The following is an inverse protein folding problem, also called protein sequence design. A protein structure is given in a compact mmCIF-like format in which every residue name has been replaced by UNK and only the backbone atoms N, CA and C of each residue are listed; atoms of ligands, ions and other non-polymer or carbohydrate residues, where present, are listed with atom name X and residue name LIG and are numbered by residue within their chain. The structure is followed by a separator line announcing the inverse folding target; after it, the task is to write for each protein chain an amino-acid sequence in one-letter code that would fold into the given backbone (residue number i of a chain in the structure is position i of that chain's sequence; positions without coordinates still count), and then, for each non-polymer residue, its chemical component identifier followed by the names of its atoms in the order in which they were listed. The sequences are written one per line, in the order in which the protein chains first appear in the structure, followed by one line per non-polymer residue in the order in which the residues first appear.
data_IF_319443435379
#
_entry.id   IF_319443435379
#
_cell.length_a   1.000
_cell.length_b   1.000
_cell.length_c   1.000
_cell.angle_alpha   90.00
_cell.angle_beta   90.00
_cell.angle_gamma   90.00
#
_symmetry.space_group_name_H-M   'P 1'
#
loop_
_entity.id
_entity.type
_entity.pdbx_description
1 polymer ?
#
# COMPACT_ATOMS: atom_id res chain seq x y z
N UNK A 1 -15.28 20.15 -37.46
CA UNK A 1 -16.14 18.94 -36.85
C UNK A 1 -14.78 18.43 -37.11
N UNK A 2 -14.24 17.49 -38.66
CA UNK A 2 -13.90 16.51 -38.43
C UNK A 2 -12.39 16.86 -37.69
N UNK A 3 -11.87 17.43 -37.72
CA UNK A 3 -10.55 17.52 -36.71
C UNK A 3 -10.73 16.90 -35.06
N UNK A 4 -11.86 17.63 -34.96
CA UNK A 4 -12.51 17.31 -33.49
C UNK A 4 -12.28 15.73 -33.27
N UNK A 5 -13.37 15.22 -33.78
CA UNK A 5 -12.97 13.66 -34.10
C UNK A 5 -12.34 13.30 -34.39
N UNK A 6 -11.10 13.58 -34.94
CA UNK A 6 -9.88 12.88 -35.20
C UNK A 6 -8.64 12.66 -34.14
N UNK A 7 -9.49 14.04 -33.33
CA UNK A 7 -8.26 14.36 -32.37
C UNK A 7 -8.88 13.33 -30.97
N UNK A 8 -10.11 13.17 -30.99
CA UNK A 8 -10.69 12.28 -29.93
C UNK A 8 -10.79 10.73 -30.14
N UNK A 9 -10.71 10.64 -31.51
CA UNK A 9 -10.33 8.78 -31.87
C UNK A 9 -8.94 8.73 -31.75
N UNK A 10 -8.30 9.66 -32.16
CA UNK A 10 -6.60 9.44 -31.43
C UNK A 10 -6.43 9.05 -29.84
N UNK A 11 -7.04 10.28 -28.99
CA UNK A 11 -7.24 9.57 -28.04
C UNK A 11 -7.52 8.57 -27.57
N UNK A 12 -8.92 8.02 -27.61
CA UNK A 12 -9.12 6.68 -27.42
C UNK A 12 -8.64 5.43 -27.65
N UNK A 13 -7.92 5.95 -28.78
CA UNK A 13 -6.79 4.54 -29.39
C UNK A 13 -5.63 4.67 -28.11
N UNK A 14 -5.19 5.93 -28.22
CA UNK A 14 -4.06 5.72 -26.69
C UNK A 14 -4.28 4.83 -26.06
N UNK A 15 -4.90 5.84 -24.99
CA UNK A 15 -6.13 5.29 -23.70
C UNK A 15 -6.09 3.25 -23.96
N UNK A 16 -6.63 3.04 -25.36
CA UNK A 16 -6.48 1.55 -25.26
C UNK A 16 -5.28 0.88 -25.22
N UNK A 17 -4.62 1.37 -26.28
CA UNK A 17 -3.03 0.87 -26.11
C UNK A 17 -2.54 1.27 -24.33
N UNK A 18 -2.60 1.89 -23.53
CA UNK A 18 -2.51 2.16 -22.60
C UNK A 18 -2.69 1.56 -21.59
N UNK A 19 -4.06 1.06 -21.88
CA UNK A 19 -4.91 -0.03 -21.00
C UNK A 19 -4.46 -1.43 -21.29
N UNK A 20 -3.81 -1.63 -22.22
CA UNK A 20 -3.66 -2.95 -22.63
C UNK A 20 -1.97 -3.53 -22.34
N UNK A 21 -1.03 -2.25 -22.53
CA UNK A 21 0.19 -2.71 -22.03
C UNK A 21 0.29 -2.92 -20.53
N UNK A 22 -0.64 -1.41 -19.83
CA UNK A 22 -0.39 -1.96 -17.99
C UNK A 22 -1.36 -3.13 -17.86
N UNK A 23 -2.17 -3.96 -18.80
CA UNK A 23 -2.80 -5.34 -18.48
C UNK A 23 -1.55 -6.20 -18.95
N UNK A 24 -0.89 -6.37 -19.59
CA UNK A 24 0.16 -7.34 -19.96
C UNK A 24 1.15 -6.90 -18.81
N UNK A 25 1.20 -6.25 -18.74
CA UNK A 25 2.72 -6.09 -17.77
C UNK A 25 2.41 -6.34 -16.20
N UNK A 26 1.13 -6.19 -16.00
CA UNK A 26 0.16 -7.30 -14.35
C UNK A 26 0.42 -8.30 -14.88
N UNK A 27 0.58 -9.14 -15.79
CA UNK A 27 0.03 -10.76 -15.93
C UNK A 27 1.77 -10.61 -16.06
N UNK A 28 2.84 -10.35 -16.66
CA UNK A 28 4.07 -10.49 -16.70
C UNK A 28 4.42 -10.95 -15.18
N UNK A 29 4.34 -9.26 -14.41
CA UNK A 29 4.60 -9.38 -12.99
C UNK A 29 4.41 -10.56 -11.76
N UNK A 30 2.85 -11.09 -12.39
CA UNK A 30 2.33 -11.92 -11.74
C UNK A 30 2.86 -13.41 -11.90
N UNK A 31 3.28 -13.43 -13.22
CA UNK A 31 3.96 -14.93 -13.53
C UNK A 31 5.10 -14.39 -12.98
N UNK A 32 6.16 -13.91 -13.18
CA UNK A 32 7.13 -13.64 -12.24
C UNK A 32 7.26 -14.21 -10.88
N UNK A 33 6.44 -13.30 -9.94
CA UNK A 33 6.31 -13.52 -8.45
C UNK A 33 5.82 -14.67 -8.29
N UNK A 34 4.91 -15.63 -9.19
CA UNK A 34 4.56 -16.60 -8.74
C UNK A 34 5.89 -17.87 -9.08
N UNK A 35 6.48 -17.60 -10.32
CA UNK A 35 7.82 -18.16 -10.16
C UNK A 35 8.89 -18.47 -9.50
N UNK A 36 9.04 -17.39 -8.31
CA UNK A 36 9.65 -17.23 -7.68
C UNK A 36 9.98 -18.47 -6.30
N UNK A 37 11.31 -18.63 -6.07
CA UNK A 37 11.19 -20.33 -5.66
C UNK A 37 10.85 -19.72 -4.17
N UNK A 38 9.89 -20.53 -3.29
CA UNK A 38 9.63 -20.53 -2.01
C UNK A 38 10.67 -19.67 -1.54
N UNK A 39 12.04 -20.16 -0.97
CA UNK A 39 13.49 -19.99 -0.27
C UNK A 39 13.43 -18.72 -0.26
N UNK A 40 13.64 -18.05 -1.61
CA UNK A 40 13.37 -16.87 -2.35
C UNK A 40 12.78 -15.91 -1.60
N UNK A 41 11.56 -16.13 -2.25
CA UNK A 41 10.17 -15.61 -1.65
C UNK A 41 9.97 -15.50 0.24
N UNK A 42 10.56 -16.45 0.74
CA UNK A 42 10.21 -16.29 2.33
C UNK A 42 11.62 -15.49 3.27
N UNK A 43 12.98 -15.36 2.25
CA UNK A 43 14.40 -14.67 2.30
C UNK A 43 13.54 -12.79 2.02
N UNK A 44 13.31 -12.88 1.03
CA UNK A 44 12.53 -11.32 0.98
C UNK A 44 11.70 -10.98 1.81
N UNK A 45 10.62 -11.96 2.05
CA UNK A 45 9.69 -11.32 3.29
C UNK A 45 10.55 -10.80 4.79
N UNK A 46 11.23 -11.66 4.53
CA UNK A 46 11.35 -11.64 6.39
C UNK A 46 12.69 -10.31 6.17
N UNK A 47 13.28 -10.29 4.98
CA UNK A 47 13.76 -8.79 4.65
C UNK A 47 13.29 -7.17 5.04
N UNK A 48 11.90 -7.61 3.63
CA UNK A 48 10.66 -6.64 4.02
C UNK A 48 10.37 -6.41 5.30
N UNK A 49 9.71 -7.30 6.41
CA UNK A 49 9.84 -7.64 7.49
C UNK A 49 10.40 -7.11 8.74
N UNK A 50 11.71 -7.34 8.88
CA UNK A 50 12.62 -6.71 9.23
C UNK A 50 13.06 -4.93 8.83
N UNK A 51 12.83 -4.72 7.90
CA UNK A 51 12.59 -3.08 7.46
C UNK A 51 11.75 -2.41 8.22
N UNK A 52 10.16 -3.06 8.10
CA UNK A 52 8.77 -2.69 8.61
C UNK A 52 9.26 -2.10 9.94
N UNK A 53 9.80 -3.32 10.21
CA UNK A 53 9.87 -3.10 12.15
C UNK A 53 10.99 -2.02 12.79
N UNK A 54 11.92 -1.83 11.99
CA UNK A 54 12.75 -0.99 11.77
C UNK A 54 12.70 0.44 11.55
N UNK A 55 11.37 0.85 10.34
CA UNK A 55 11.92 1.90 9.91
C UNK A 55 9.97 2.43 10.71
N UNK A 56 8.97 1.24 10.81
CA UNK A 56 7.80 2.03 11.08
C UNK A 56 7.16 2.11 12.38
N UNK A 57 7.89 2.08 13.16
CA UNK A 57 7.62 1.68 14.96
C UNK A 57 6.49 3.05 15.41
N UNK A 58 6.40 4.13 14.40
CA UNK A 58 5.74 5.38 14.18
C UNK A 58 4.88 5.26 13.90
N UNK A 59 4.16 3.91 13.47
CA UNK A 59 2.55 3.31 13.37
C UNK A 59 1.99 3.36 14.60
N UNK A 60 2.67 3.43 15.87
CA UNK A 60 2.26 2.86 17.25
C UNK A 60 1.03 3.92 17.40
N UNK A 61 0.02 3.57 18.02
CA UNK A 61 -1.17 4.38 18.23
C UNK A 61 -2.20 4.95 17.16
N UNK A 62 -1.68 4.39 15.79
CA UNK A 62 -2.29 4.88 14.48
C UNK A 62 -3.24 3.99 14.12
N UNK A 63 -4.24 4.02 13.55
CA UNK A 63 -5.44 2.93 12.63
C UNK A 63 -4.28 2.58 11.33
N UNK A 64 -4.04 1.43 11.36
CA UNK A 64 -3.10 0.58 9.97
C UNK A 64 -3.45 0.35 9.29
N UNK A 65 -4.45 0.26 7.99
CA UNK A 65 -4.95 -0.57 7.10
C UNK A 65 -3.66 -1.12 6.18
N UNK A 66 -4.32 -2.70 6.27
CA UNK A 66 -3.29 -3.84 5.11
C UNK A 66 -4.10 -4.24 4.66
N UNK A 67 -3.54 -5.07 3.52
CA UNK A 67 -3.94 -6.26 2.57
C UNK A 67 -4.32 -7.45 3.19
N UNK A 68 -4.96 -8.88 2.91
CA UNK A 68 -5.17 -9.84 2.83
C UNK A 68 -4.03 -10.47 1.59
N UNK A 69 -2.67 -10.80 1.83
CA UNK A 69 -1.63 -11.38 0.92
C UNK A 69 -2.60 -12.40 -0.46
N UNK A 70 -2.38 -11.47 -1.96
CA UNK A 70 -3.19 -12.71 -2.93
C UNK A 70 -1.86 -12.95 -4.06
N UNK A 71 -2.06 -13.72 -4.15
CA UNK A 71 -1.22 -14.23 -5.69
C UNK A 71 0.91 -14.04 -5.22
N UNK A 72 1.11 -14.64 -4.36
CA UNK A 72 2.18 -14.36 -3.92
C UNK A 72 3.14 -13.03 -3.29
N UNK A 73 1.85 -12.38 -2.80
CA UNK A 73 2.01 -11.06 -2.33
C UNK A 73 3.17 -11.18 -0.44
N UNK A 74 3.53 -10.17 -0.46
CA UNK A 74 4.23 -10.17 1.17
C UNK A 74 3.15 -10.28 2.19
N UNK A 75 3.01 -11.54 2.76
CA UNK A 75 2.07 -11.15 4.01
C UNK A 75 1.98 -10.34 5.22
N UNK A 76 1.76 -9.14 5.41
CA UNK A 76 2.23 -8.35 6.37
C UNK A 76 1.29 -8.72 7.39
N UNK A 77 0.40 -9.51 7.62
CA UNK A 77 -0.08 -10.50 8.57
C UNK A 77 0.66 -10.44 10.00
N UNK A 78 1.55 -10.93 9.81
CA UNK A 78 2.59 -10.80 11.06
C UNK A 78 3.40 -9.59 11.39
N UNK A 79 3.86 -8.81 11.19
CA UNK A 79 4.31 -7.24 11.52
C UNK A 79 3.22 -6.72 12.17
N UNK A 80 1.48 -6.30 11.18
CA UNK A 80 0.50 -5.89 11.72
C UNK A 80 0.67 -6.81 13.21
N UNK A 81 0.20 -7.79 13.36
CA UNK A 81 -0.36 -8.43 14.86
C UNK A 81 0.96 -8.20 16.00
N UNK A 82 1.83 -7.74 15.27
CA UNK A 82 3.13 -7.38 15.94
C UNK A 82 2.61 -5.73 16.73
N UNK A 83 2.34 -5.06 15.83
CA UNK A 83 1.63 -3.64 15.94
C UNK A 83 0.84 -3.61 16.68
N UNK A 84 -0.50 -4.40 16.79
CA UNK A 84 -1.38 -4.66 17.36
C UNK A 84 -1.51 -4.84 18.75
N UNK A 85 0.05 -5.82 19.31
CA UNK A 85 0.65 -5.60 20.38
C UNK A 85 1.00 -4.89 20.83
N UNK A 86 1.33 -3.46 20.43
CA UNK A 86 1.69 -2.23 20.86
C UNK A 86 0.48 -0.91 20.61
N UNK A 87 -0.22 -1.45 20.84
CA UNK A 87 -1.78 -0.85 20.83
C UNK A 87 -2.03 0.03 19.36
N UNK A 88 -1.52 -0.55 18.42
CA UNK A 88 -2.00 -0.45 16.31
C UNK A 88 -3.82 -0.66 16.78
N UNK A 89 -4.32 -0.23 16.28
CA UNK A 89 -6.06 -0.97 15.33
C UNK A 89 -5.73 -1.56 14.07
N UNK A 90 -5.74 -2.48 13.23
CA UNK A 90 -5.48 -3.09 12.01
C UNK A 90 -7.18 -3.42 11.36
N UNK A 91 -6.83 -2.63 10.36
CA UNK A 91 -8.10 -2.55 9.44
C UNK A 91 -7.80 -3.49 8.05
N UNK A 92 -8.76 -4.51 7.67
CA UNK A 92 -8.28 -4.67 6.22
C UNK A 92 -9.39 -4.23 5.14
N UNK A 93 -9.17 -4.07 3.57
CA UNK A 93 -10.20 -3.37 2.82
C UNK A 93 -11.37 -4.17 2.47
N UNK A 94 -12.48 -3.57 2.12
CA UNK A 94 -13.81 -3.94 1.99
C UNK A 94 -14.23 -3.38 0.84
N UNK A 95 -14.62 -3.93 -0.67
CA UNK A 95 -14.98 -3.59 -1.77
C UNK A 95 -16.81 -3.33 -1.63
N UNK A 96 -17.27 -2.05 -1.05
CA UNK A 96 -18.99 -1.79 -0.70
C UNK A 96 -19.46 -1.99 -2.00
N UNK A 97 -18.88 -1.28 -3.21
CA UNK A 97 -19.38 -1.00 -4.78
C UNK A 97 -18.50 -0.55 -5.64
N UNK A 98 -19.01 -1.53 -6.60
CA UNK A 98 -17.29 -0.94 -8.31
C UNK A 98 -17.21 0.36 -8.25
N UNK A 99 -16.33 0.99 -8.46
CA UNK A 99 -15.82 2.39 -9.32
C UNK A 99 -15.68 3.21 -7.19
N UNK A 100 -15.85 2.42 -6.21
CA UNK A 100 -16.49 3.79 -5.13
C UNK A 100 -15.27 3.54 -4.28
N UNK A 101 -14.52 4.06 -3.23
CA UNK A 101 -13.25 3.96 -2.17
C UNK A 101 -13.45 2.31 -1.71
N UNK A 102 -12.41 2.25 -1.08
CA UNK A 102 -12.80 1.19 -0.20
C UNK A 102 -13.39 1.33 1.45
N UNK A 103 -13.89 1.01 1.93
CA UNK A 103 -14.34 0.84 2.95
C UNK A 103 -13.57 -0.09 4.14
N UNK A 104 -12.93 -0.33 5.02
CA UNK A 104 -11.79 -0.49 6.44
C UNK A 104 -12.40 -1.48 6.99
N UNK A 105 -12.45 -2.91 7.50
CA UNK A 105 -13.29 -2.90 8.79
C UNK A 105 -12.17 -3.85 9.73
N UNK A 106 -12.19 -3.16 11.27
CA UNK A 106 -11.28 -3.66 11.59
C UNK A 106 -11.17 -5.18 11.90
N UNK A 107 -9.82 -5.94 12.00
CA UNK A 107 -9.39 -6.77 11.93
C UNK A 107 -8.42 -7.13 13.34
N UNK A 108 -8.68 -8.43 13.56
CA UNK A 108 -7.45 -9.26 14.88
C UNK A 108 -7.77 -10.30 14.71
N UNK A 109 -6.66 -10.82 14.90
CA UNK A 109 -6.52 -12.86 14.67
C UNK A 109 -7.55 -13.33 15.53
N UNK A 110 -8.15 -14.15 14.42
CA UNK A 110 -9.21 -15.20 14.92
C UNK A 110 -10.68 -13.79 15.05
N UNK A 111 -10.87 -12.72 14.51
CA UNK A 111 -12.17 -12.29 13.99
C UNK A 111 -12.82 -13.36 12.80
N UNK A 112 -14.24 -12.88 13.06
CA UNK A 112 -15.04 -13.48 11.95
C UNK A 112 -14.72 -13.18 10.46
N UNK A 113 -14.18 -14.05 9.57
CA UNK A 113 -14.42 -13.62 8.06
C UNK A 113 -14.81 -14.43 6.90
N UNK A 114 -15.68 -13.75 6.13
CA UNK A 114 -16.18 -13.88 5.02
C UNK A 114 -15.66 -13.75 3.28
N UNK A 115 -16.01 -14.13 2.28
CA UNK A 115 -15.39 -13.95 1.07
C UNK A 115 -16.50 -12.91 0.55
N UNK A 116 -15.36 -12.01 0.88
CA UNK A 116 -15.69 -10.22 -0.22
C UNK A 116 -15.48 -10.46 -1.65
N UNK A 117 -15.46 -9.44 -2.54
CA UNK A 117 -15.45 -8.96 -3.80
C UNK A 117 -13.69 -10.09 -3.85
N UNK A 118 -13.67 -10.21 -5.20
CA UNK A 118 -12.60 -11.21 -5.38
C UNK A 118 -12.19 -12.21 -5.16
N UNK A 119 -12.93 -12.97 -3.95
CA UNK A 119 -12.68 -13.95 -2.99
C UNK A 119 -11.79 -13.75 -2.34
N UNK A 120 -11.50 -11.94 -1.79
CA UNK A 120 -10.51 -11.57 -0.45
C UNK A 120 -11.54 -11.85 0.90
N UNK A 121 -10.73 -12.54 1.98
CA UNK A 121 -11.22 -12.29 3.23
C UNK A 121 -11.63 -10.80 3.59
N UNK A 122 -12.56 -10.86 3.91
CA UNK A 122 -12.88 -9.38 4.91
C UNK A 122 -13.65 -9.57 6.13
N UNK A 123 -13.73 -9.31 7.12
CA UNK A 123 -13.60 -9.21 8.88
C UNK A 123 -15.85 -8.69 8.67
N UNK A 124 -16.43 -9.72 9.59
CA UNK A 124 -17.56 -9.45 9.50
C UNK A 124 -17.90 -9.26 10.88
N UNK A 125 -19.05 -7.90 10.99
CA UNK A 125 -19.76 -7.62 12.43
C UNK A 125 -18.42 -7.12 13.14
N UNK A 126 -16.98 -6.50 12.94
CA UNK A 126 -15.99 -5.89 13.09
C UNK A 126 -16.64 -4.31 13.09
N UNK A 127 -16.14 -3.53 13.27
CA UNK A 127 -16.19 -1.71 13.21
C UNK A 127 -15.77 -1.47 11.48
N UNK A 128 -15.95 -0.69 11.35
CA UNK A 128 -15.61 0.12 10.25
C UNK A 128 -14.85 1.57 10.44
N UNK A 129 -13.34 1.83 10.23
CA UNK A 129 -12.32 2.66 10.60
C UNK A 129 -11.79 3.40 9.62
N UNK A 130 -11.74 4.39 9.85
CA UNK A 130 -10.79 5.26 8.97
C UNK A 130 -9.23 5.05 8.90
N UNK A 131 -8.40 4.50 8.15
CA UNK A 131 -7.08 4.15 8.61
C UNK A 131 -6.60 5.19 8.22
N UNK A 132 -4.94 5.38 9.18
CA UNK A 132 -3.98 7.42 9.53
C UNK A 132 -2.80 5.93 8.42
N UNK A 133 -2.84 5.55 8.03
CA UNK A 133 -1.79 4.44 7.14
C UNK A 133 -2.14 3.18 6.66
N UNK A 134 -1.58 2.86 5.28
CA UNK A 134 -1.92 2.31 4.59
C UNK A 134 -1.01 1.17 4.33
N UNK A 135 -0.60 -0.02 4.08
CA UNK A 135 -0.07 -0.71 3.68
C UNK A 135 0.08 -1.77 2.33
N UNK A 136 0.30 -1.17 1.07
CA UNK A 136 -0.64 -1.30 -0.04
C UNK A 136 0.41 -2.09 -1.05
N UNK A 137 0.31 -3.83 -0.88
CA UNK A 137 0.55 -4.38 -2.48
C UNK A 137 0.79 -4.02 -3.77
N UNK A 138 2.06 -3.70 -3.96
CA UNK A 138 2.14 -3.10 -5.65
C UNK A 138 2.46 -4.34 -6.59
N UNK A 139 2.08 -4.45 -7.40
CA UNK A 139 2.38 -5.61 -8.63
C UNK A 139 3.85 -4.82 -9.13
N UNK A 140 4.19 -3.80 -9.69
CA UNK A 140 4.98 -2.77 -10.04
C UNK A 140 5.21 -2.10 -9.38
N UNK A 141 6.32 -1.76 -9.14
CA UNK A 141 7.10 -0.28 -8.32
C UNK A 141 7.71 0.64 -9.38
N UNK A 142 7.46 2.12 -10.21
CA UNK A 142 7.98 2.93 -10.91
C UNK A 142 9.27 3.69 -10.16
N UNK A 143 10.13 4.45 -11.13
CA UNK A 143 11.12 5.32 -9.89
C UNK A 143 10.60 6.53 -9.74
N UNK A 144 9.18 7.07 -8.98
CA UNK A 144 9.12 7.74 -8.54
C UNK A 144 7.81 7.66 -7.65
N UNK A 145 8.17 6.09 -7.25
CA UNK A 145 6.93 6.03 -6.19
C UNK A 145 5.47 5.71 -6.20
N UNK A 146 5.86 5.46 -8.00
CA UNK A 146 4.43 5.75 -8.58
C UNK A 146 4.12 3.85 -8.42
N UNK A 147 2.62 3.07 -8.38
CA UNK A 147 2.46 1.77 -8.02
C UNK A 147 1.24 1.63 -9.76
N UNK A 148 1.86 -0.21 -9.86
CA UNK A 148 0.94 -0.64 -10.56
C UNK A 148 0.06 -1.85 -9.56
N UNK A 149 -1.24 -1.44 -9.72
CA UNK A 149 -2.34 -2.53 -9.08
C UNK A 149 -2.72 -3.40 -9.98
N UNK A 150 -3.54 -4.38 -9.55
CA UNK A 150 -4.80 -5.01 -9.92
C UNK A 150 -5.48 -3.86 -11.00
N UNK A 151 -5.72 -2.93 -11.34
CA UNK A 151 -6.79 -2.13 -12.44
C UNK A 151 -7.95 -1.69 -12.08
N UNK A 152 -8.31 -2.06 -10.74
CA UNK A 152 -9.85 -1.50 -10.41
C UNK A 152 -9.44 -0.16 -9.88
N UNK A 153 -8.61 0.46 -9.74
CA UNK A 153 -8.45 1.92 -8.99
C UNK A 153 -8.56 2.15 -7.75
N UNK A 154 -8.69 1.39 -6.88
CA UNK A 154 -9.77 0.87 -5.25
C UNK A 154 -8.60 2.41 -4.75
N UNK A 155 -7.04 1.30 -4.56
CA UNK A 155 -6.43 2.23 -3.70
C UNK A 155 -6.22 3.94 -3.92
N UNK A 156 -6.70 3.84 -5.02
CA UNK A 156 -6.42 5.80 -5.77
C UNK A 156 -7.01 6.47 -5.65
N UNK A 157 -8.55 5.92 -5.76
CA UNK A 157 -10.05 6.56 -4.95
C UNK A 157 -10.13 6.78 -3.77
N UNK A 158 -9.50 6.00 -2.87
CA UNK A 158 -9.56 5.77 -1.26
C UNK A 158 -8.78 6.61 -1.14
N UNK A 159 -7.49 6.82 -1.65
CA UNK A 159 -6.49 7.96 -1.21
C UNK A 159 -6.32 9.29 -1.55
N UNK A 160 -7.56 9.63 -2.17
CA UNK A 160 -8.15 10.53 -2.25
C UNK A 160 -9.35 11.39 -1.72
N UNK A 161 -10.17 10.30 -1.51
CA UNK A 161 -11.14 10.52 -0.60
C UNK A 161 -10.77 10.58 1.15
N UNK A 162 -9.74 10.12 1.40
CA UNK A 162 -9.65 10.01 2.92
C UNK A 162 -8.93 10.97 3.21
N UNK A 163 -9.51 11.88 4.44
CA UNK A 163 -8.81 13.33 5.08
C UNK A 163 -8.94 12.99 6.32
N UNK A 164 -8.01 12.96 7.07
CA UNK A 164 -6.73 13.52 6.38
C UNK A 164 -5.98 12.20 5.59
N UNK A 165 -5.04 12.72 4.91
CA UNK A 165 -4.57 11.60 3.72
C UNK A 165 -3.61 10.83 5.00
N UNK A 166 -3.85 9.61 4.52
CA UNK A 166 -3.09 8.50 5.15
C UNK A 166 -1.64 8.64 4.73
N UNK A 167 -0.85 8.06 5.67
CA UNK A 167 0.36 7.33 5.19
C UNK A 167 0.11 6.60 4.70
N UNK A 168 0.97 6.52 2.91
CA UNK A 168 0.92 5.48 1.65
C UNK A 168 2.10 4.50 1.56
N UNK A 169 2.33 3.53 1.94
CA UNK A 169 3.62 2.68 2.22
C UNK A 169 3.37 1.12 0.90
N UNK A 170 3.82 1.87 -0.13
CA UNK A 170 3.96 0.33 -1.03
C UNK A 170 4.43 -0.33 -1.09
N UNK A 171 4.14 -1.97 -0.84
CA UNK A 171 4.91 -2.74 -0.70
C UNK A 171 5.09 -4.03 -1.83
N UNK A 172 6.48 -4.29 -2.30
CA UNK A 172 6.21 -5.62 -3.23
C UNK A 172 7.74 -5.64 -3.33
N UNK A 173 8.49 -6.97 -3.68
CA UNK A 173 9.44 -7.58 -4.18
C UNK A 173 10.13 -6.81 -4.89
N UNK A 174 11.91 -6.76 -5.34
CA UNK A 174 12.28 -5.83 -6.27
C UNK A 174 12.34 -6.45 -7.96
N UNK A 175 11.89 -7.46 -7.99
CA UNK A 175 11.40 -8.41 -8.90
C UNK A 175 10.42 -7.56 -9.77
N UNK A 176 9.57 -6.22 -8.92
CA UNK A 176 8.14 -5.83 -9.06
C UNK A 176 8.89 -4.58 -9.78
N UNK A 177 10.07 -4.39 -9.86
CA UNK A 177 11.01 -2.80 -10.25
C UNK A 177 10.13 -2.55 -12.11
N UNK A 178 9.94 -1.75 -12.09
CA UNK A 178 9.34 -1.81 -13.29
C UNK A 178 10.09 -0.20 -13.93
N UNK A 179 10.77 0.28 -15.26
CA UNK A 179 10.82 1.30 -15.42
C UNK A 179 10.15 2.88 -15.21
N UNK A 180 9.10 2.36 -15.56
CA UNK A 180 7.78 3.22 -15.26
C UNK A 180 6.28 2.41 -16.01
N UNK A 181 5.77 3.33 -14.51
CA UNK A 181 4.29 2.38 -15.13
C UNK A 181 3.31 3.42 -16.17
N UNK A 182 3.87 4.71 -16.48
CA UNK A 182 3.35 5.24 -17.62
C UNK A 182 1.97 5.91 -16.48
N UNK A 183 2.29 7.24 -15.41
CA UNK A 183 1.31 7.43 -14.31
C UNK A 183 0.74 8.21 -15.07
N UNK A 184 -0.85 8.20 -14.67
CA UNK A 184 -2.09 8.73 -15.28
C UNK A 184 -2.07 10.06 -14.20
N UNK A 185 -3.13 10.80 -14.73
CA UNK A 185 -3.48 12.02 -13.44
C UNK A 185 -4.26 11.59 -12.35
N UNK A 186 -4.86 10.47 -12.14
CA UNK A 186 -5.50 9.80 -11.56
C UNK A 186 -5.05 9.01 -10.27
N UNK A 187 -3.88 8.44 -10.65
CA UNK A 187 -2.92 7.83 -9.97
C UNK A 187 -2.11 8.58 -8.96
N UNK A 188 -1.87 7.52 -7.48
CA UNK A 188 -1.99 8.28 -6.49
C UNK A 188 -0.29 7.71 -5.71
N UNK A 189 0.54 8.14 -5.58
CA UNK A 189 2.23 8.10 -5.90
C UNK A 189 2.00 7.82 -3.86
N UNK A 190 3.04 6.81 -3.39
CA UNK A 190 3.04 6.55 -2.70
C UNK A 190 4.06 6.82 -1.72
N UNK A 191 3.78 7.03 -0.24
CA UNK A 191 5.06 7.69 0.70
C UNK A 191 6.20 7.23 0.59
N UNK A 192 6.17 6.07 0.52
CA UNK A 192 7.05 4.94 0.90
C UNK A 192 6.98 3.92 -0.29
N UNK A 193 8.22 3.44 -0.39
CA UNK A 193 7.86 1.48 -1.01
C UNK A 193 9.03 1.51 0.34
N UNK A 194 8.38 -0.30 0.18
CA UNK A 194 9.73 -1.11 0.86
C UNK A 194 9.56 -2.42 0.37
N UNK A 195 10.83 -2.76 -0.08
CA UNK A 195 11.45 -4.04 -0.83
C UNK A 195 12.20 -4.54 0.40
N UNK A 196 12.61 -5.96 -0.37
CA UNK A 196 13.83 -6.51 0.98
C UNK A 196 14.84 -5.85 0.34
N UNK A 197 15.39 -5.34 -0.74
CA UNK A 197 16.32 -4.44 -1.01
C UNK A 197 16.32 -2.87 0.16
N UNK A 198 15.14 -2.58 0.69
CA UNK A 198 15.23 -1.35 2.22
C UNK A 198 14.19 -0.71 2.43
N UNK A 199 13.97 0.55 2.36
CA UNK A 199 13.19 1.29 2.56
C UNK A 199 13.19 2.41 1.28
N UNK A 200 12.30 3.26 1.05
CA UNK A 200 12.41 4.32 0.40
C UNK A 200 11.32 5.03 0.22
N UNK A 201 11.72 6.63 0.10
CA UNK A 201 10.76 7.58 0.23
C UNK A 201 10.65 8.35 -1.04
N UNK A 202 9.36 8.72 -1.49
CA UNK A 202 9.24 9.64 -2.57
C UNK A 202 9.70 10.88 -2.27
N UNK A 203 10.30 11.32 -3.02
CA UNK A 203 10.83 13.00 -3.20
C UNK A 203 10.58 13.31 -4.56
N UNK A 204 10.81 15.04 -4.76
CA UNK A 204 11.30 15.66 -5.62
C UNK A 204 12.23 14.52 -6.59
N UNK A 205 11.84 14.51 -7.92
CA UNK A 205 12.78 13.81 -8.45
C UNK A 205 12.72 11.78 -8.73
N UNK A 206 12.18 11.87 -7.51
CA UNK A 206 12.30 10.28 -8.08
C UNK A 206 11.90 10.04 -5.93
N UNK A 207 12.89 8.27 -6.25
CA UNK A 207 12.92 7.63 -4.64
C UNK A 207 14.35 7.57 -4.26
N UNK A 208 14.35 8.05 -2.53
CA UNK A 208 15.64 8.23 -1.97
C UNK A 208 15.61 7.16 -1.04
N UNK A 209 16.78 5.92 -0.71
CA UNK A 209 16.74 5.15 0.12
C UNK A 209 16.92 5.76 1.20
N UNK A 210 16.20 5.23 2.50
CA UNK A 210 16.33 5.71 3.34
C UNK A 210 16.90 4.45 4.25
N UNK A 211 17.95 4.96 5.67
CA UNK A 211 17.97 4.07 7.21
C UNK A 211 16.54 3.88 7.59
N UNK A 212 16.23 2.97 8.69
CA UNK A 212 15.44 2.99 9.73
C UNK A 212 15.02 4.17 10.57
N UNK A 213 16.62 4.72 11.16
CA UNK A 213 16.03 6.00 11.53
C UNK A 213 15.59 7.26 11.17
N UNK A 214 15.94 7.43 9.42
CA UNK A 214 15.54 8.29 8.66
C UNK A 214 14.06 8.26 8.37
N UNK A 215 13.31 7.00 8.48
CA UNK A 215 12.35 6.53 7.85
C UNK A 215 11.36 6.99 9.18
N UNK A 216 12.47 6.55 10.53
CA UNK A 216 11.15 7.02 11.40
C UNK A 216 10.94 8.36 11.59
N UNK A 217 11.87 8.92 11.01
CA UNK A 217 11.81 10.75 11.62
C UNK A 217 10.50 11.35 10.40
N UNK A 218 11.12 10.70 9.25
CA UNK A 218 10.19 10.75 8.03
C UNK A 218 8.73 10.36 7.79
N UNK A 219 8.17 9.41 8.64
CA UNK A 219 6.81 8.61 8.81
C UNK A 219 6.57 10.21 9.92
N UNK A 220 7.23 10.13 11.10
CA UNK A 220 6.75 11.19 12.45
C UNK A 220 6.69 12.67 11.78
N UNK A 221 7.04 12.98 10.94
CA UNK A 221 6.71 14.07 9.90
C UNK A 221 5.64 14.70 9.22
N UNK A 222 5.52 13.37 8.51
CA UNK A 222 4.59 13.31 7.07
C UNK A 222 3.21 13.00 8.33
N UNK A 223 3.16 12.60 9.39
CA UNK A 223 2.04 12.11 10.43
C UNK A 223 1.61 13.53 10.80
N UNK A 224 2.71 14.35 10.93
CA UNK A 224 2.57 15.76 11.81
C UNK A 224 1.80 16.71 10.71
N UNK A 225 2.19 16.68 9.61
CA UNK A 225 2.22 17.68 8.38
C UNK A 225 0.92 17.35 8.04
N UNK A 226 0.13 16.00 8.36
CA UNK A 226 -1.10 15.48 7.56
C UNK A 226 -2.27 15.65 8.99
N UNK A 227 -1.62 15.68 10.20
CA UNK A 227 -2.47 16.07 11.26
C UNK A 227 -2.61 14.88 11.79
N UNK A 228 -2.36 13.84 12.11
CA UNK A 228 -2.63 12.36 11.88
C UNK A 228 -1.80 12.28 13.13
N UNK A 229 -2.59 10.95 13.90
CA UNK A 229 -2.45 10.95 15.36
C UNK A 229 -1.16 9.98 15.75
N UNK A 230 -0.68 10.25 17.15
CA UNK A 230 0.41 10.24 17.53
C UNK A 230 0.46 9.64 18.79
N UNK A 231 1.21 8.51 19.14
CA UNK A 231 0.96 8.25 20.65
C UNK A 231 2.18 9.22 20.76
N UNK A 232 1.56 10.02 22.04
CA UNK A 232 2.16 10.70 22.83
C UNK A 232 3.25 9.74 23.87
N UNK A 233 4.69 10.37 23.47
CA UNK A 233 5.56 9.42 24.23
C UNK A 233 4.78 9.09 25.96
N UNK A 234 4.30 8.43 26.34
CA UNK A 234 4.14 8.10 27.92
C UNK A 234 5.15 8.34 28.36
N UNK A 235 4.93 9.80 29.44
CA UNK A 235 6.01 10.23 30.30
C UNK A 235 6.09 8.96 31.60
N UNK A 236 6.93 8.65 32.02
CA UNK A 236 7.16 7.28 32.68
C UNK A 236 6.16 7.39 33.79
N UNK A 237 5.26 6.44 34.06
CA UNK A 237 3.96 6.86 35.10
C UNK A 237 4.60 7.18 36.52
N UNK A 238 4.17 7.75 37.40
CA UNK A 238 5.20 8.19 39.08
C UNK A 238 5.09 6.69 39.57
N UNK A 239 6.19 6.19 40.14
CA UNK A 239 5.95 5.19 40.92
C UNK A 239 5.95 5.60 42.16
N UNK A 240 4.72 4.73 42.79
CA UNK A 240 3.56 4.74 43.79
C UNK A 240 4.57 3.78 44.82
#
# INVERSE_FOLDING_TARGET
MAACQEVRHRMTSLSADLKNRRNAERATLIARRLAAPAADHARWSALIEASLRGGFSALEGMIVGFCWPFQGEFDARPFVTDLQGRGVRAVLPAVVAKGQPLEFREWWPGVAMSNGVYDLPVPVGSSVLTPDALLIPALGVGSQGDRLGYGGGYFDRTLVALHPKPLAVGLAFELSRIATIVPQPHDVFMDFIVTEAGIEAAVAGGLMKLSAEDCRARVAALAAERGLPRRESSGAAPAN
#
